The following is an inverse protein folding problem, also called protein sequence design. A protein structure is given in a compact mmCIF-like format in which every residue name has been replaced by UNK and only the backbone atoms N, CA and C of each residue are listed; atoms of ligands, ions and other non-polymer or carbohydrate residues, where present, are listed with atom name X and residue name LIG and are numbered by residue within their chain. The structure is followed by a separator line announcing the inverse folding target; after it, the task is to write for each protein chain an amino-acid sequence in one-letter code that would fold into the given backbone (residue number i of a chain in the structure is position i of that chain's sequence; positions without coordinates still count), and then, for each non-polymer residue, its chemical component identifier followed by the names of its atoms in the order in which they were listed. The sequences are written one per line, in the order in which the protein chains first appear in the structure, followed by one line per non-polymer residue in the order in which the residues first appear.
data_IF_929373281007
#
_entry.id   IF_929373281007
#
_cell.length_a   1.000
_cell.length_b   1.000
_cell.length_c   1.000
_cell.angle_alpha   90.00
_cell.angle_beta   90.00
_cell.angle_gamma   90.00
#
_symmetry.space_group_name_H-M   'P 1'
#
loop_
_entity.id
_entity.type
_entity.pdbx_description
1 polymer ?
#
# COMPACT_ATOMS: atom_id res chain seq x y z
N UNK A 1 -15.31 18.78 25.55
CA UNK A 1 -14.36 18.82 26.27
C UNK A 1 -13.12 18.18 26.17
N UNK A 2 -13.25 17.06 26.12
CA UNK A 2 -12.34 16.37 26.13
C UNK A 2 -10.80 16.64 24.95
N UNK A 3 -11.60 16.79 23.70
CA UNK A 3 -11.19 17.58 22.78
C UNK A 3 -10.06 18.36 22.42
N UNK A 4 -10.92 19.78 23.13
CA UNK A 4 -10.27 21.02 23.68
C UNK A 4 -9.06 20.64 24.65
N UNK A 5 -8.57 20.12 25.63
CA UNK A 5 -7.72 19.87 26.25
C UNK A 5 -6.62 18.88 25.72
N UNK A 6 -7.04 18.35 24.61
CA UNK A 6 -6.24 17.47 23.73
C UNK A 6 -5.51 18.63 23.19
N UNK A 7 -6.34 19.04 22.11
CA UNK A 7 -5.58 19.67 21.46
C UNK A 7 -4.58 21.06 22.26
N UNK A 8 -5.19 21.69 23.18
CA UNK A 8 -4.02 22.98 23.88
C UNK A 8 -3.10 22.10 24.02
N UNK A 9 -2.96 20.92 25.11
CA UNK A 9 -2.03 19.74 25.26
C UNK A 9 -1.31 19.83 24.17
N UNK A 10 -1.21 19.20 22.71
CA UNK A 10 -0.54 18.84 21.54
C UNK A 10 0.04 20.72 21.41
N UNK A 11 -0.86 21.76 21.20
CA UNK A 11 -0.22 23.14 20.90
C UNK A 11 1.39 23.54 21.74
N UNK A 12 0.90 23.21 23.32
CA UNK A 12 1.73 23.38 23.94
C UNK A 12 3.13 22.71 23.74
N UNK A 13 3.07 20.93 23.60
CA UNK A 13 3.95 20.30 23.49
C UNK A 13 5.03 20.77 21.73
N UNK A 14 3.99 20.87 21.23
CA UNK A 14 4.94 21.34 20.05
C UNK A 14 4.92 22.74 19.73
N UNK A 15 4.87 23.58 20.71
CA UNK A 15 5.37 24.80 21.10
C UNK A 15 7.20 24.64 21.17
N UNK A 16 6.79 24.07 22.39
CA UNK A 16 8.37 23.48 23.05
C UNK A 16 8.93 22.27 22.17
N UNK A 17 9.03 21.89 21.49
CA UNK A 17 9.80 21.57 20.54
C UNK A 17 10.19 21.93 19.55
N UNK A 18 9.81 23.02 18.73
CA UNK A 18 10.05 24.09 18.29
C UNK A 18 11.10 25.34 18.56
N UNK A 19 10.62 25.74 19.72
CA UNK A 19 11.48 26.45 20.44
C UNK A 19 13.17 25.38 20.49
N UNK A 20 12.85 24.09 21.12
CA UNK A 20 14.38 23.98 21.10
C UNK A 20 14.87 22.96 19.45
N UNK A 21 14.37 22.60 18.72
CA UNK A 21 14.31 22.40 17.14
C UNK A 21 13.52 23.22 16.10
N UNK A 22 13.79 24.60 16.00
CA UNK A 22 13.09 25.90 15.19
C UNK A 22 12.96 25.34 13.53
N UNK A 23 13.61 23.85 13.06
CA UNK A 23 13.42 23.44 11.46
C UNK A 23 12.38 22.05 11.89
N UNK A 24 11.63 21.70 13.11
CA UNK A 24 11.12 20.61 12.66
C UNK A 24 9.68 20.50 12.11
N UNK A 25 10.00 19.20 11.39
CA UNK A 25 8.87 18.63 10.92
C UNK A 25 8.46 17.60 11.20
N UNK A 26 6.73 17.45 11.13
CA UNK A 26 5.84 16.37 11.62
C UNK A 26 5.10 15.73 10.31
N UNK A 27 5.48 14.04 10.65
CA UNK A 27 5.11 13.18 9.47
C UNK A 27 4.05 12.69 10.10
N UNK A 28 3.18 12.14 9.52
CA UNK A 28 2.12 11.37 9.87
C UNK A 28 1.00 10.87 9.08
N UNK A 29 0.24 9.89 9.48
CA UNK A 29 -0.66 9.02 8.68
C UNK A 29 -1.89 9.26 8.98
N UNK A 30 -2.46 10.39 9.23
CA UNK A 30 -3.84 10.87 9.12
C UNK A 30 -4.13 11.34 11.02
N UNK A 31 -3.40 11.75 11.67
CA UNK A 31 -4.09 12.57 13.19
C UNK A 31 -4.50 14.00 12.48
N UNK A 32 -5.73 14.08 12.02
CA UNK A 32 -6.07 15.24 12.03
C UNK A 32 -5.63 16.91 13.18
N UNK A 33 -6.12 16.36 14.41
CA UNK A 33 -5.96 17.28 15.39
C UNK A 33 -4.43 17.95 15.64
N UNK A 34 -3.69 16.56 15.24
CA UNK A 34 -1.88 16.59 15.29
C UNK A 34 -1.70 18.00 14.10
N UNK A 35 -2.31 17.58 12.92
CA UNK A 35 -2.49 18.52 11.64
C UNK A 35 -2.25 20.37 11.93
N UNK A 36 -4.22 20.14 12.76
CA UNK A 36 -4.76 21.60 13.11
C UNK A 36 -3.33 22.14 14.23
N UNK A 37 -2.73 21.26 15.31
CA UNK A 37 -1.91 22.27 16.38
C UNK A 37 -0.96 22.26 15.77
N UNK A 38 -0.26 21.71 14.87
CA UNK A 38 1.15 22.05 13.75
C UNK A 38 0.69 23.05 13.00
N UNK A 39 0.15 23.41 12.67
CA UNK A 39 -0.17 24.14 12.02
C UNK A 39 -0.43 25.53 12.65
N UNK A 40 -1.13 25.76 13.90
CA UNK A 40 -1.11 26.65 14.69
C UNK A 40 0.28 27.26 15.34
N UNK A 41 0.84 26.24 15.73
CA UNK A 41 2.54 26.61 16.20
C UNK A 41 3.47 26.89 15.08
N UNK A 42 2.87 26.69 13.89
CA UNK A 42 3.49 26.60 12.58
C UNK A 42 4.65 26.26 12.52
N UNK A 43 4.35 24.92 12.74
CA UNK A 43 5.64 23.53 12.26
C UNK A 43 4.65 22.84 11.12
N UNK A 44 5.91 22.70 9.86
CA UNK A 44 5.68 21.86 8.77
C UNK A 44 4.83 20.77 8.71
N UNK A 45 4.25 20.49 8.45
CA UNK A 45 3.84 18.98 8.19
C UNK A 45 3.67 18.28 7.09
N UNK A 46 4.00 16.77 6.66
CA UNK A 46 3.89 16.32 5.88
C UNK A 46 3.05 15.03 6.53
N UNK A 47 2.46 14.95 5.33
CA UNK A 47 1.03 13.45 5.58
C UNK A 47 1.73 12.53 4.60
N UNK A 48 1.59 11.63 4.99
CA UNK A 48 2.00 10.12 4.51
C UNK A 48 1.33 9.36 4.38
N UNK A 49 0.47 8.96 3.05
CA UNK A 49 -1.01 8.80 3.32
C UNK A 49 -0.28 6.88 3.56
N UNK A 50 -1.13 6.57 4.54
CA UNK A 50 -1.00 5.39 4.73
C UNK A 50 -2.35 4.22 4.75
N UNK A 51 -2.36 3.44 3.45
CA UNK A 51 -3.71 2.99 2.79
C UNK A 51 -4.41 3.18 1.65
N UNK A 52 -5.37 3.09 0.92
CA UNK A 52 -5.88 3.25 0.30
C UNK A 52 -6.78 4.55 0.64
N UNK A 53 -6.10 6.24 -0.07
CA UNK A 53 -6.75 6.87 0.11
C UNK A 53 -8.18 6.74 0.21
N UNK A 54 -9.38 7.87 1.22
CA UNK A 54 -10.83 7.83 1.12
C UNK A 54 -11.03 9.08 0.53
N UNK A 55 -12.04 9.19 -0.17
CA UNK A 55 -12.96 10.46 0.00
C UNK A 55 -13.34 11.23 0.70
N UNK A 56 -13.48 12.29 1.03
CA UNK A 56 -13.48 13.65 2.46
C UNK A 56 -13.90 14.56 1.69
N UNK A 57 -14.58 15.49 2.58
CA UNK A 57 -15.15 16.65 2.77
C UNK A 57 -14.03 17.30 2.55
N UNK A 58 -13.90 18.38 1.22
CA UNK A 58 -13.14 19.23 1.24
C UNK A 58 -13.71 20.20 2.90
N UNK A 59 -14.34 20.29 3.52
CA UNK A 59 -14.76 21.24 4.66
C UNK A 59 -14.11 20.66 5.77
N UNK A 60 -13.78 19.08 5.77
CA UNK A 60 -13.08 18.66 7.04
C UNK A 60 -12.35 18.41 7.14
N UNK A 61 -11.27 18.62 5.77
CA UNK A 61 -9.62 18.35 5.34
C UNK A 61 -8.76 19.32 6.03
N UNK A 62 -8.04 19.13 6.79
CA UNK A 62 -7.07 19.84 7.57
C UNK A 62 -5.83 20.47 6.75
N UNK A 63 -5.58 21.59 7.07
CA UNK A 63 -4.37 22.26 6.39
C UNK A 63 -3.41 21.26 6.68
N UNK A 64 -2.59 20.98 5.59
CA UNK A 64 -0.89 19.85 5.17
C UNK A 64 -0.24 20.48 4.19
N UNK A 65 0.80 21.07 4.16
CA UNK A 65 2.18 21.69 4.19
C UNK A 65 2.20 20.73 2.38
N UNK A 66 2.18 19.20 3.24
CA UNK A 66 2.98 18.31 2.35
C UNK A 66 1.76 17.20 2.36
N UNK A 67 1.35 16.71 1.28
CA UNK A 67 0.58 15.69 1.27
C UNK A 67 1.65 14.55 -0.23
N UNK A 68 1.79 13.47 0.21
CA UNK A 68 2.03 12.28 -0.58
C UNK A 68 1.57 11.20 -0.72
N UNK A 69 0.71 10.93 -1.90
CA UNK A 69 0.36 10.12 -2.65
C UNK A 69 0.57 9.10 -3.57
N UNK A 70 -0.02 7.94 -3.86
CA UNK A 70 0.35 6.71 -4.43
C UNK A 70 0.09 6.95 -5.95
N UNK A 71 -1.43 7.72 -6.35
CA UNK A 71 -1.58 8.33 -7.82
C UNK A 71 -2.27 9.30 -8.25
N UNK A 72 -1.85 9.17 -9.43
CA UNK A 72 -2.58 10.98 -10.04
C UNK A 72 -3.58 11.34 -10.16
N UNK A 73 -4.57 10.70 -9.70
CA UNK A 73 -5.81 10.56 -9.49
C UNK A 73 -5.94 10.87 -7.65
N UNK A 74 -5.42 10.35 -7.05
CA UNK A 74 -5.47 10.70 -5.50
C UNK A 74 -4.56 12.28 -5.79
N UNK A 75 -3.59 12.73 -6.31
CA UNK A 75 -3.35 13.78 -6.68
C UNK A 75 -3.94 14.56 -7.11
N UNK A 76 -4.44 14.55 -8.06
CA UNK A 76 -5.78 15.51 -8.30
C UNK A 76 -6.42 15.88 -7.60
N UNK A 77 -7.20 14.71 -6.85
CA UNK A 77 -8.29 14.84 -5.64
C UNK A 77 -7.69 15.34 -4.59
N UNK A 78 -6.86 15.54 -4.13
CA UNK A 78 -6.00 16.19 -3.19
C UNK A 78 -5.55 17.73 -3.66
N UNK A 79 -5.05 18.00 -4.34
CA UNK A 79 -5.07 19.21 -4.90
C UNK A 79 -6.52 20.21 -5.22
N UNK A 80 -7.41 19.46 -5.55
CA UNK A 80 -9.08 20.17 -5.20
C UNK A 80 -9.42 20.25 -3.79
N UNK A 81 -9.30 19.02 -2.93
CA UNK A 81 -9.79 19.72 -1.60
C UNK A 81 -8.86 20.67 -0.57
N UNK A 82 -7.35 20.62 -0.81
CA UNK A 82 -6.53 21.20 -0.47
C UNK A 82 -5.60 22.03 -0.98
N UNK A 83 -6.04 22.69 -1.90
CA UNK A 83 -5.11 23.70 -2.99
C UNK A 83 -4.16 24.75 -2.12
N UNK A 84 -3.86 24.64 -0.80
CA UNK A 84 -3.04 25.46 -0.97
C UNK A 84 -1.39 24.14 -0.50
N UNK A 85 -1.91 23.06 -0.42
CA UNK A 85 -0.97 21.92 -0.08
C UNK A 85 0.08 21.82 -0.77
N UNK A 86 1.34 21.15 -1.04
CA UNK A 86 1.80 20.33 -1.91
C UNK A 86 1.70 19.46 -2.48
N UNK A 87 0.91 18.22 -3.30
CA UNK A 87 0.48 17.77 -3.32
C UNK A 87 1.89 16.71 -4.16
N UNK A 88 2.61 15.60 -3.82
CA UNK A 88 3.43 14.94 -4.63
C UNK A 88 3.14 13.68 -4.15
N UNK A 89 3.62 13.24 -5.49
CA UNK A 89 3.28 11.45 -5.60
C UNK A 89 4.36 10.98 -5.06
N UNK A 90 4.49 9.86 -4.44
CA UNK A 90 5.68 8.99 -3.73
C UNK A 90 6.62 8.96 -5.27
N UNK A 91 7.74 9.00 -4.66
CA UNK A 91 9.12 8.92 -6.01
C UNK A 91 9.28 7.33 -6.11
N UNK A 92 9.09 6.79 -7.48
CA UNK A 92 8.66 5.76 -7.92
C UNK A 92 10.61 5.20 -7.85
N UNK A 93 10.93 4.21 -7.06
CA UNK A 93 11.99 3.42 -7.21
C UNK A 93 11.65 2.10 -7.63
N UNK A 94 12.44 2.20 -8.78
CA UNK A 94 11.86 0.89 -9.67
C UNK A 94 13.17 -0.09 -9.14
N UNK A 95 12.79 -1.43 -8.94
CA UNK A 95 13.76 -2.46 -9.10
C UNK A 95 14.62 -2.83 -10.60
N UNK A 96 15.88 -2.25 -10.45
CA UNK A 96 16.86 -2.95 -11.78
C UNK A 96 16.70 -4.24 -12.32
N UNK A 97 16.17 -5.10 -11.49
CA UNK A 97 16.41 -6.98 -11.62
C UNK A 97 15.26 -7.43 -10.72
N UNK A 98 14.26 -8.34 -11.59
CA UNK A 98 13.40 -9.07 -11.08
C UNK A 98 13.70 -10.28 -10.82
N UNK A 99 13.09 -11.34 -9.71
CA UNK A 99 13.49 -12.65 -9.06
C UNK A 99 12.46 -13.69 -9.83
N UNK A 100 12.26 -15.01 -10.00
CA UNK A 100 10.61 -15.75 -10.24
C UNK A 100 10.69 -15.70 -8.33
N UNK A 101 10.55 -14.65 -7.96
CA UNK A 101 9.43 -14.92 -6.65
C UNK A 101 8.29 -13.92 -6.93
N UNK A 102 7.66 -14.79 -5.69
CA UNK A 102 6.39 -13.81 -5.47
C UNK A 102 6.16 -13.82 -4.15
N UNK A 103 5.90 -12.58 -3.20
CA UNK A 103 5.21 -12.21 -2.19
C UNK A 103 3.49 -12.31 -2.71
N UNK A 104 2.99 -12.91 -1.11
CA UNK A 104 1.42 -13.37 -0.83
C UNK A 104 1.47 -12.18 0.38
N UNK A 105 0.79 -11.48 0.08
CA UNK A 105 0.41 -10.10 1.46
C UNK A 105 -0.99 -10.85 1.73
N UNK A 106 -0.72 -11.69 3.33
CA UNK A 106 -2.08 -11.78 3.76
C UNK A 106 -2.43 -10.87 4.69
N UNK A 107 -3.10 -10.45 4.60
CA UNK A 107 -4.55 -9.27 5.34
C UNK A 107 -5.32 -10.16 6.81
N UNK A 108 -6.03 -9.37 7.36
CA UNK A 108 -6.92 -9.44 8.35
C UNK A 108 -8.50 -10.60 7.77
N UNK A 109 -8.30 -10.31 6.07
CA UNK A 109 -9.78 -10.83 5.90
C UNK A 109 -9.18 -12.41 5.11
N UNK A 110 -8.01 -12.41 5.28
CA UNK A 110 -7.85 -13.80 5.04
C UNK A 110 -8.67 -15.10 4.83
N UNK A 111 -9.71 -14.89 6.08
CA UNK A 111 -11.17 -15.61 6.95
C UNK A 111 -11.79 -15.94 5.11
N UNK A 112 -11.93 -14.73 3.91
CA UNK A 112 -12.33 -14.82 2.91
C UNK A 112 -11.81 -15.57 1.91
N UNK A 113 -10.41 -16.31 1.87
CA UNK A 113 -9.68 -17.09 0.85
C UNK A 113 -10.32 -18.46 1.87
N UNK A 114 -10.69 -18.75 0.52
CA UNK A 114 -10.96 -20.22 0.70
C UNK A 114 -9.50 -21.23 0.58
N UNK A 115 -8.92 -22.16 1.58
CA UNK A 115 -8.42 -22.62 1.40
C UNK A 115 -7.85 -23.56 -0.03
N UNK A 116 -9.08 -23.76 -1.26
CA UNK A 116 -9.07 -24.10 -2.32
C UNK A 116 -8.59 -22.74 -3.59
N UNK A 117 -8.54 -21.38 -3.14
CA UNK A 117 -7.87 -20.43 -4.36
C UNK A 117 -6.60 -20.31 -3.59
N UNK A 118 -6.42 -20.18 -2.25
CA UNK A 118 -4.78 -20.23 -1.68
C UNK A 118 -4.33 -21.41 -3.26
N UNK A 119 -4.47 -22.94 -2.43
CA UNK A 119 -4.02 -23.53 -2.83
C UNK A 119 -3.89 -23.84 -4.29
N UNK A 120 -4.65 -23.08 -5.03
CA UNK A 120 -4.66 -23.18 -6.72
C UNK A 120 -3.48 -21.95 -7.21
N UNK A 121 -3.52 -20.92 -6.40
CA UNK A 121 -2.38 -20.01 -6.39
C UNK A 121 -0.98 -20.40 -6.29
N UNK A 122 -0.88 -21.40 -5.01
CA UNK A 122 0.58 -21.55 -4.51
C UNK A 122 0.75 -23.24 -5.34
N UNK A 123 0.09 -24.42 -6.08
CA UNK A 123 0.19 -24.95 -7.47
C UNK A 123 0.58 -24.27 -9.10
N UNK A 124 0.22 -22.97 -8.96
CA UNK A 124 0.41 -22.54 -10.43
C UNK A 124 1.29 -21.94 -10.36
N UNK A 125 1.72 -21.48 -9.20
CA UNK A 125 3.18 -20.47 -9.39
C UNK A 125 4.58 -21.47 -9.26
N UNK A 126 4.37 -22.39 -8.04
CA UNK A 126 5.06 -23.46 -8.12
C UNK A 126 5.59 -24.19 -9.20
N UNK A 127 4.50 -24.99 -9.69
CA UNK A 127 4.63 -25.86 -11.03
C UNK A 127 5.50 -24.64 -12.27
N UNK A 128 5.68 -23.39 -11.78
CA UNK A 128 6.91 -22.45 -13.02
C UNK A 128 7.65 -22.52 -11.94
N UNK A 129 8.69 -22.78 -11.11
CA UNK A 129 9.49 -22.83 -10.11
C UNK A 129 9.73 -21.30 -9.94
N UNK A 130 8.75 -21.12 -8.97
CA UNK A 130 8.61 -19.64 -8.88
C UNK A 130 8.77 -19.95 -7.15
N UNK A 131 9.71 -19.19 -6.19
CA UNK A 131 9.62 -19.11 -4.92
C UNK A 131 8.40 -18.37 -4.36
N UNK A 132 8.07 -18.86 -3.27
CA UNK A 132 6.61 -18.39 -3.48
C UNK A 132 6.93 -17.89 -1.01
N UNK A 133 7.04 -16.39 -1.32
CA UNK A 133 6.45 -15.90 0.01
C UNK A 133 5.36 -15.84 0.92
N UNK A 134 5.29 -16.14 2.01
CA UNK A 134 4.11 -15.13 2.70
C UNK A 134 4.32 -14.22 3.65
N UNK A 135 3.42 -12.95 3.79
CA UNK A 135 3.48 -12.08 4.50
C UNK A 135 2.46 -11.50 5.25
N UNK A 136 2.73 -11.98 6.59
CA UNK A 136 1.19 -11.85 7.42
C UNK A 136 1.32 -9.82 7.44
N UNK A 137 0.44 -9.97 7.55
CA UNK A 137 -0.38 -8.61 8.02
C UNK A 137 -0.07 -8.57 9.72
N UNK A 138 1.13 -7.24 10.30
CA UNK A 138 1.50 -7.07 11.38
C UNK A 138 0.31 -7.07 12.73
N UNK A 139 -0.99 -7.25 12.26
CA UNK A 139 -1.78 -7.60 13.62
C UNK A 139 -2.90 -9.18 12.91
N UNK A 140 -2.01 -9.94 12.56
CA UNK A 140 -2.65 -11.53 12.47
C UNK A 140 -1.93 -11.79 13.38
N UNK A 141 -2.84 -12.68 13.89
CA UNK A 141 -2.48 -13.51 15.30
C UNK A 141 -2.89 -15.18 15.29
N UNK A 142 -3.31 -15.38 13.96
CA UNK A 142 -3.68 -16.70 14.00
C UNK A 142 -2.51 -17.66 13.44
N UNK A 143 -3.31 -18.94 13.52
CA UNK A 143 -2.20 -19.78 12.52
C UNK A 143 -2.23 -20.59 11.50
N UNK A 144 -3.55 -20.40 10.87
CA UNK A 144 -3.30 -20.25 9.85
C UNK A 144 -2.34 -20.56 8.47
N UNK A 145 -2.32 -18.96 8.40
CA UNK A 145 -0.61 -19.37 7.71
C UNK A 145 0.74 -20.41 8.05
N UNK A 146 0.82 -20.34 9.81
CA UNK A 146 1.92 -21.17 9.48
C UNK A 146 1.39 -22.82 8.91
N UNK A 147 0.34 -23.06 9.29
CA UNK A 147 -0.20 -24.48 8.69
C UNK A 147 0.27 -24.69 7.42
N UNK A 148 -0.15 -23.61 6.57
CA UNK A 148 -0.09 -23.43 5.12
C UNK A 148 1.44 -23.36 4.88
N UNK A 149 2.04 -22.75 5.49
CA UNK A 149 3.51 -22.29 5.02
C UNK A 149 4.68 -23.89 5.22
N UNK A 150 3.98 -24.69 6.39
CA UNK A 150 4.64 -26.05 6.76
C UNK A 150 4.18 -26.78 5.61
N UNK A 151 2.48 -26.74 5.28
CA UNK A 151 2.18 -27.64 4.25
C UNK A 151 2.64 -27.77 3.15
N UNK A 152 3.01 -26.88 2.92
CA UNK A 152 3.83 -26.10 1.05
C UNK A 152 5.14 -25.89 0.82
N UNK A 153 5.59 -25.92 2.35
CA UNK A 153 7.44 -25.76 2.64
C UNK A 153 7.71 -24.26 2.11
N UNK A 154 6.93 -23.05 2.68
CA UNK A 154 6.97 -21.95 2.54
C UNK A 154 7.28 -20.80 3.14
N UNK A 155 8.28 -20.18 2.90
CA UNK A 155 8.77 -19.17 3.55
C UNK A 155 7.96 -18.23 4.20
N UNK A 156 7.65 -17.54 5.47
CA UNK A 156 7.26 -16.57 5.96
C UNK A 156 8.24 -15.74 6.26
N UNK A 157 7.81 -14.59 5.79
CA UNK A 157 8.55 -12.94 5.70
C UNK A 157 8.31 -12.52 6.77
N UNK A 158 9.48 -11.79 8.10
CA UNK A 158 9.52 -11.37 8.89
C UNK A 158 8.12 -10.32 8.94
N UNK A 159 7.68 -10.54 10.16
CA UNK A 159 6.69 -9.68 10.46
C UNK A 159 7.09 -8.11 10.74
N UNK A 160 8.00 -7.89 11.18
CA UNK A 160 8.45 -6.76 11.82
C UNK A 160 8.93 -5.68 10.06
N UNK A 161 9.27 -6.32 9.27
CA UNK A 161 9.50 -5.64 8.20
C UNK A 161 8.29 -5.18 7.41
N UNK A 162 8.17 -4.24 6.59
CA UNK A 162 7.03 -3.66 5.85
C UNK A 162 6.92 -4.06 4.68
N UNK A 163 5.94 -4.03 3.92
CA UNK A 163 5.79 -4.12 2.32
C UNK A 163 6.84 -4.06 1.66
N UNK A 164 7.34 -2.65 1.17
CA UNK A 164 8.36 -2.03 0.52
C UNK A 164 9.74 -2.75 0.72
N UNK A 165 10.26 -2.78 2.14
CA UNK A 165 11.37 -3.54 3.06
C UNK A 165 11.49 -5.01 2.31
N UNK A 166 9.98 -6.20 2.20
CA UNK A 166 10.10 -7.18 1.94
C UNK A 166 10.20 -7.20 0.61
N UNK A 167 9.34 -6.37 -0.46
CA UNK A 167 9.53 -6.47 -2.11
C UNK A 167 11.05 -5.75 -2.02
N UNK A 168 11.68 -4.72 -1.46
CA UNK A 168 13.17 -4.21 -2.21
C UNK A 168 14.16 -5.56 -1.32
N UNK A 169 14.15 -6.37 -0.70
CA UNK A 169 15.30 -7.22 -0.56
C UNK A 169 14.41 -8.46 -1.13
N UNK A 170 13.58 -8.73 -1.55
CA UNK A 170 13.30 -10.07 -2.11
C UNK A 170 12.88 -10.15 -3.64
N UNK A 171 12.92 -9.07 -4.21
CA UNK A 171 13.13 -8.04 -5.94
C UNK A 171 11.75 -9.12 -6.77
N UNK A 172 10.52 -9.56 -6.20
CA UNK A 172 9.47 -10.57 -6.70
C UNK A 172 9.28 -10.05 -7.45
N UNK A 173 9.06 -10.77 -8.89
CA UNK A 173 8.14 -10.53 -10.26
C UNK A 173 6.51 -10.31 -10.00
N UNK A 174 5.71 -11.10 -9.07
CA UNK A 174 4.76 -10.45 -8.83
C UNK A 174 4.40 -10.08 -7.06
N UNK A 175 3.01 -9.42 -7.09
CA UNK A 175 2.83 -9.70 -5.74
C UNK A 175 1.24 -10.29 -6.00
N UNK A 176 0.46 -10.47 -4.97
CA UNK A 176 -1.02 -11.18 -4.58
C UNK A 176 -1.04 -10.38 -3.45
N UNK A 177 -2.60 -10.32 -3.21
CA UNK A 177 -2.87 -9.98 -1.96
C UNK A 177 -4.72 -9.40 -2.42
N UNK A 178 -5.19 -9.16 -1.09
CA UNK A 178 -6.60 -8.81 -1.52
C UNK A 178 -6.37 -6.83 -1.41
N UNK A 179 -7.12 -5.88 -1.53
CA UNK A 179 -7.01 -4.49 -1.67
C UNK A 179 -6.34 -3.79 -0.68
N UNK A 180 -5.21 -3.61 -0.94
CA UNK A 180 -4.15 -3.66 0.47
C UNK A 180 -3.42 -2.60 -0.46
N UNK A 181 -2.44 -1.52 0.37
CA UNK A 181 -1.49 -0.58 0.16
C UNK A 181 -0.19 -1.55 -0.37
N UNK A 182 0.04 -2.58 0.22
CA UNK A 182 0.76 -3.23 -0.54
C UNK A 182 1.68 -3.51 -1.63
N UNK A 183 -0.46 -3.73 -2.36
CA UNK A 183 -0.27 -3.91 -4.04
C UNK A 183 0.46 -2.54 -4.33
N UNK A 184 -0.15 -1.40 -3.75
CA UNK A 184 -0.10 -0.30 -4.44
C UNK A 184 1.57 0.16 -4.34
N UNK A 185 1.99 -0.21 -3.65
CA UNK A 185 3.86 -0.14 -3.07
C UNK A 185 4.37 -1.24 -4.44
N UNK A 186 3.94 -1.97 -4.58
CA UNK A 186 4.72 -3.02 -5.75
C UNK A 186 4.34 -2.53 -7.01
N UNK A 187 3.56 -2.12 -7.47
CA UNK A 187 3.23 -1.43 -8.55
C UNK A 187 4.55 -0.62 -8.55
N UNK A 188 4.63 0.69 -7.58
CA UNK A 188 5.28 2.02 -7.13
C UNK A 188 7.24 1.04 -7.68
N UNK A 189 7.54 0.26 -7.15
CA UNK A 189 8.28 -0.88 -7.21
C UNK A 189 8.73 -1.37 -8.69
N UNK A 190 8.06 -1.48 -9.55
CA UNK A 190 8.13 -2.28 -10.85
C UNK A 190 7.64 -3.11 -10.62
N UNK A 191 6.92 -4.15 -9.80
CA UNK A 191 6.64 -5.10 -9.56
C UNK A 191 4.89 -5.20 -9.72
N UNK A 192 4.85 -6.39 -10.77
CA UNK A 192 3.29 -6.59 -11.19
C UNK A 192 2.17 -7.08 -10.06
N UNK A 193 1.53 -6.25 -9.57
CA UNK A 193 0.71 -6.79 -8.49
C UNK A 193 -0.68 -7.43 -8.81
N UNK A 194 -1.35 -8.89 -8.44
CA UNK A 194 -2.43 -9.26 -8.59
C UNK A 194 -3.34 -9.11 -7.66
N UNK A 195 -4.40 -8.67 -7.75
CA UNK A 195 -5.45 -8.47 -6.95
C UNK A 195 -6.34 -10.05 -7.03
N UNK A 196 -6.57 -10.53 -5.57
CA UNK A 196 -7.82 -11.83 -5.10
C UNK A 196 -9.14 -11.14 -4.64
N UNK A 197 -9.21 -9.84 -4.90
CA UNK A 197 -10.51 -9.26 -4.88
C UNK A 197 -11.39 -9.86 -6.02
N UNK A 198 -12.68 -9.87 -5.99
CA UNK A 198 -13.97 -9.98 -7.10
C UNK A 198 -13.51 -8.78 -7.70
N UNK A 199 -14.63 -8.55 -8.74
CA UNK A 199 -14.66 -7.36 -9.93
C UNK A 199 -15.61 -6.98 -9.47
N UNK A 200 -16.66 -7.29 -8.53
CA UNK A 200 -17.68 -7.30 -7.92
C UNK A 200 -17.42 -5.65 -6.25
N UNK A 201 -16.22 -6.68 -6.00
CA UNK A 201 -15.79 -5.48 -4.76
C UNK A 201 -15.80 -4.28 -5.34
N UNK A 202 -16.47 -3.41 -3.98
CA UNK A 202 -17.02 -2.10 -4.37
C UNK A 202 -15.86 -1.38 -3.16
N UNK A 203 -15.07 -0.90 -4.11
CA UNK A 203 -14.14 0.49 -3.86
C UNK A 203 -14.08 1.40 -4.48
N UNK A 204 -15.77 2.27 -4.61
CA UNK A 204 -16.22 3.48 -4.54
C UNK A 204 -15.36 4.43 -3.67
N UNK A 205 -15.67 3.81 -2.46
CA UNK A 205 -15.00 4.84 -1.48
C UNK A 205 -13.18 4.87 -1.79
N UNK A 206 -12.76 4.55 -2.06
CA UNK A 206 -11.29 4.75 -2.40
C UNK A 206 -11.39 5.88 -3.69
N UNK A 207 -9.90 6.44 -3.66
CA UNK A 207 -9.94 7.89 -4.73
C UNK A 207 -8.66 6.47 -5.71
N UNK A 208 -7.75 5.86 -5.41
CA UNK A 208 -7.27 5.44 -6.02
C UNK A 208 -7.81 3.80 -7.17
N UNK A 209 -7.91 3.52 -8.39
CA UNK A 209 -8.37 3.00 -8.76
C UNK A 209 -7.46 1.63 -8.87
N UNK A 210 -8.10 1.53 -8.13
CA UNK A 210 -7.51 0.21 -7.16
C UNK A 210 -7.42 -1.41 -8.54
N UNK A 211 -8.69 -1.73 -8.96
CA UNK A 211 -8.90 -2.45 -10.17
C UNK A 211 -8.17 -2.26 -11.57
N UNK A 212 -7.93 -0.65 -11.71
CA UNK A 212 -7.02 -0.27 -13.41
C UNK A 212 -5.71 -1.23 -12.52
N UNK A 213 -4.93 -0.88 -11.06
CA UNK A 213 -3.74 -0.48 -11.20
C UNK A 213 -3.44 -1.80 -10.88
N UNK A 214 -4.46 -2.92 -10.66
CA UNK A 214 -3.91 -4.44 -10.67
C UNK A 214 -4.68 -5.32 -11.63
N UNK A 215 -4.01 -6.49 -11.86
CA UNK A 215 -4.57 -7.91 -12.64
C UNK A 215 -5.63 -8.28 -11.56
N UNK A 216 -6.28 -8.98 -11.90
CA UNK A 216 -7.30 -9.81 -10.98
C UNK A 216 -6.80 -11.44 -11.36
N UNK A 217 -6.69 -12.09 -10.42
CA UNK A 217 -6.45 -13.18 -10.66
C UNK A 217 -7.86 -14.47 -10.72
N UNK A 218 -8.96 -13.90 -10.54
CA UNK A 218 -10.17 -14.31 -10.93
C UNK A 218 -10.09 -14.32 -12.63
N UNK A 219 -10.10 -12.97 -13.29
CA UNK A 219 -10.75 -12.57 -14.41
C UNK A 219 -9.84 -12.61 -15.61
N UNK A 220 -8.26 -12.48 -14.95
CA UNK A 220 -7.18 -12.07 -16.02
C UNK A 220 -5.95 -13.51 -15.79
N UNK A 221 -6.16 -14.18 -15.36
CA UNK A 221 -5.69 -15.56 -14.97
C UNK A 221 -4.71 -15.95 -15.96
N UNK A 222 -4.93 -15.97 -17.86
CA UNK A 222 -4.64 -15.99 -18.72
C UNK A 222 -3.64 -15.32 -19.02
N UNK A 223 -4.20 -14.14 -18.96
CA UNK A 223 -2.77 -12.89 -18.75
C UNK A 223 -1.87 -12.88 -17.99
N UNK A 224 -2.13 -13.49 -16.87
CA UNK A 224 -1.19 -14.01 -16.16
C UNK A 224 -0.18 -14.64 -15.91
N UNK A 225 -0.42 -15.88 -16.60
CA UNK A 225 0.18 -16.94 -17.71
C UNK A 225 1.12 -16.80 -18.19
N UNK A 226 0.30 -15.80 -19.17
CA UNK A 226 1.48 -15.35 -20.46
C UNK A 226 2.62 -14.50 -20.03
N UNK A 227 2.54 -13.94 -19.14
CA UNK A 227 3.56 -12.35 -18.48
C UNK A 227 4.48 -13.71 -17.51
N UNK A 228 4.28 -14.82 -17.39
CA UNK A 228 5.57 -16.07 -17.05
C UNK A 228 6.37 -16.36 -17.96
N UNK A 229 5.77 -16.56 -18.72
CA UNK A 229 6.46 -16.72 -20.10
C UNK A 229 6.86 -15.95 -21.18
N UNK A 230 6.46 -14.60 -20.76
CA UNK A 230 7.44 -13.55 -22.16
C UNK A 230 7.76 -12.26 -20.94
N UNK A 231 8.82 -11.79 -20.55
CA UNK A 231 9.45 -10.61 -19.93
C UNK A 231 8.94 -9.38 -20.60
N UNK A 232 8.88 -9.56 -22.06
CA UNK A 232 8.21 -8.16 -23.10
C UNK A 232 7.24 -7.89 -22.42
N UNK A 233 5.72 -9.06 -22.28
CA UNK A 233 4.73 -8.67 -21.87
C UNK A 233 4.41 -8.19 -20.67
N UNK A 234 5.39 -8.34 -19.52
CA UNK A 234 5.74 -7.96 -18.54
C UNK A 234 5.94 -6.41 -18.20
N UNK A 235 7.22 -5.90 -18.91
CA UNK A 235 7.01 -4.87 -18.91
C UNK A 235 5.79 -3.71 -19.60
N UNK A 236 5.17 -4.23 -20.69
CA UNK A 236 4.35 -3.83 -21.13
C UNK A 236 3.10 -3.45 -20.53
N UNK A 237 2.49 -4.95 -19.30
CA UNK A 237 1.34 -4.96 -18.69
C UNK A 237 1.96 -3.73 -17.33
N UNK A 238 3.05 -3.74 -16.83
CA UNK A 238 3.56 -2.91 -15.56
C UNK A 238 3.26 -1.67 -16.26
N UNK A 239 3.89 -1.36 -17.41
CA UNK A 239 3.47 0.22 -18.09
C UNK A 239 1.88 0.56 -17.99
N UNK A 240 1.03 -0.13 -18.57
CA UNK A 240 -0.49 -0.36 -19.00
C UNK A 240 -0.64 -0.10 -17.38
N UNK A 241 -0.49 -0.70 -16.25
CA UNK A 241 -0.92 -0.41 -15.02
C UNK A 241 -0.87 0.89 -14.64
N UNK A 242 0.03 1.37 -14.58
CA UNK A 242 1.04 2.46 -14.11
C UNK A 242 0.07 3.83 -14.84
N UNK A 243 -0.42 3.58 -15.78
CA UNK A 243 -0.74 4.76 -16.95
C UNK A 243 -3.02 4.30 -16.51
N UNK A 244 -3.16 3.46 -16.34
CA UNK A 244 -4.36 3.17 -16.29
C UNK A 244 -5.38 3.91 -15.07
#
# INVERSE_FOLDING_TARGET
MPQLATYTYICAFLSAIKEQIPNVKIFHSGAKTLSVAAARVGIETVWLYHGLARKQSKADFPFLDHIYVYSSEEKTYFEDISPNSNVCLYPLKELSTLEKKVIIFLTRLDIRMSEKTLSEILTFFLKKDYQIFLKKHPTYTGSLIDKIAEKYNLEIIDHEKDASESILSLRPSFTIGWGSTALCESLRHGVVPISLDDLDTDFSWAIYPFKKRTLSWKDEKERIFELLKDMSLYTKTLSELRVR
#
